data_IF_207790757356
#
_entry.id   IF_207790757356
#
_cell.length_a   1.000
_cell.length_b   1.000
_cell.length_c   1.000
_cell.angle_alpha   90.00
_cell.angle_beta   90.00
_cell.angle_gamma   90.00
#
_symmetry.space_group_name_H-M   'P 1'
#
loop_
_entity.id
_entity.type
_entity.pdbx_description
1 polymer ?
#
# COMPACT_ATOMS: atom_id res chain seq x y z
N UNK A 1 6.14 -7.83 -34.26
CA UNK A 1 6.30 -6.68 -33.58
C UNK A 1 7.18 -6.81 -32.01
N UNK A 2 7.68 -6.15 -31.29
CA UNK A 2 8.10 -6.14 -30.37
C UNK A 2 7.16 -7.23 -29.44
N UNK A 3 7.42 -7.55 -28.44
CA UNK A 3 6.57 -8.37 -27.38
C UNK A 3 6.39 -6.89 -26.38
N UNK A 4 4.93 -6.96 -26.31
CA UNK A 4 4.89 -5.95 -25.06
C UNK A 4 5.17 -6.76 -23.90
N UNK A 5 5.86 -6.05 -22.90
CA UNK A 5 6.46 -6.75 -21.80
C UNK A 5 4.85 -7.01 -20.70
N UNK A 6 5.13 -7.77 -19.81
CA UNK A 6 4.34 -8.05 -18.40
C UNK A 6 4.70 -6.93 -17.74
N UNK A 7 4.04 -6.40 -16.55
CA UNK A 7 4.67 -5.41 -15.71
C UNK A 7 4.03 -5.89 -14.36
N UNK A 8 4.71 -6.27 -12.98
CA UNK A 8 4.52 -6.42 -11.90
C UNK A 8 5.03 -5.12 -11.10
N UNK A 9 4.10 -4.33 -10.32
CA UNK A 9 4.23 -3.14 -9.58
C UNK A 9 3.96 -3.75 -7.82
N UNK A 10 5.03 -3.53 -7.05
CA UNK A 10 5.15 -3.75 -5.93
C UNK A 10 5.11 -2.71 -4.82
N UNK A 11 4.03 -2.22 -4.15
CA UNK A 11 4.46 -0.55 -3.51
C UNK A 11 3.62 -1.15 -1.85
N UNK A 12 5.22 -0.83 -1.20
CA UNK A 12 4.99 -0.42 0.02
C UNK A 12 4.23 0.51 0.71
N UNK A 13 3.70 1.12 2.11
CA UNK A 13 3.53 2.53 2.34
C UNK A 13 4.10 2.60 3.60
N UNK A 14 4.69 3.97 3.83
CA UNK A 14 6.05 4.41 4.46
C UNK A 14 6.80 4.18 4.67
N UNK A 15 7.51 2.88 3.84
CA UNK A 15 8.90 1.84 3.52
C UNK A 15 9.82 3.60 3.60
N UNK A 16 11.16 3.28 4.28
CA UNK A 16 11.78 4.41 4.30
C UNK A 16 12.93 3.70 3.30
N UNK A 17 13.42 4.43 2.39
CA UNK A 17 14.10 5.11 1.27
C UNK A 17 15.47 3.96 1.34
N UNK A 18 15.94 4.95 3.13
CA UNK A 18 17.67 4.04 3.11
C UNK A 18 17.22 2.55 3.91
N UNK A 19 15.92 1.93 3.87
CA UNK A 19 15.91 0.41 4.32
C UNK A 19 16.72 -0.31 2.81
N UNK A 20 16.96 0.14 1.70
CA UNK A 20 17.41 -1.08 1.22
C UNK A 20 18.96 -0.90 0.73
N UNK A 21 19.18 0.40 1.37
CA UNK A 21 20.70 0.23 1.11
C UNK A 21 21.28 -0.65 2.02
N UNK A 22 22.63 -0.78 0.94
CA UNK A 22 23.28 -1.97 1.58
C UNK A 22 24.02 -2.11 3.20
N UNK A 23 24.34 -0.76 3.97
CA UNK A 23 24.40 -0.60 5.24
C UNK A 23 23.66 -0.35 6.34
N UNK A 24 22.17 -0.58 5.48
CA UNK A 24 20.91 -0.45 6.55
C UNK A 24 21.41 -1.77 7.24
N UNK A 25 20.51 -1.69 8.77
CA UNK A 25 20.46 -3.26 9.38
C UNK A 25 19.46 -4.06 8.96
N UNK A 26 18.07 -3.18 8.65
CA UNK A 26 17.24 -4.23 7.94
C UNK A 26 17.79 -5.00 7.03
N UNK A 27 17.28 -6.82 7.32
CA UNK A 27 17.76 -7.36 6.13
C UNK A 27 16.66 -7.46 5.29
N UNK A 28 17.20 -7.27 3.67
CA UNK A 28 15.76 -7.10 2.61
C UNK A 28 16.85 -7.95 1.59
N UNK A 29 16.75 -9.06 1.62
CA UNK A 29 18.04 -10.24 1.09
C UNK A 29 17.22 -9.94 -0.31
N UNK A 30 16.10 -10.07 -0.74
CA UNK A 30 14.86 -10.25 -2.02
C UNK A 30 14.98 -8.90 -2.56
N UNK A 31 14.86 -7.60 -1.85
CA UNK A 31 15.11 -6.35 -2.46
C UNK A 31 16.35 -5.94 -3.39
N UNK A 32 17.22 -6.39 -1.94
CA UNK A 32 18.29 -6.60 -2.39
C UNK A 32 19.13 -7.46 -3.79
N UNK A 33 18.97 -8.52 -3.88
CA UNK A 33 18.66 -9.36 -5.12
C UNK A 33 18.27 -8.52 -6.51
N UNK A 34 17.19 -7.62 -6.18
CA UNK A 34 16.52 -6.90 -7.37
C UNK A 34 17.38 -5.89 -7.74
N UNK A 35 18.13 -5.56 -7.00
CA UNK A 35 18.20 -4.22 -6.73
C UNK A 35 19.32 -4.16 -7.74
N UNK A 36 20.11 -5.27 -7.45
CA UNK A 36 21.81 -6.05 -8.08
C UNK A 36 21.56 -6.38 -9.51
N UNK A 37 20.27 -7.56 -9.92
CA UNK A 37 19.80 -7.59 -11.18
C UNK A 37 19.22 -7.01 -11.75
N UNK A 38 18.45 -5.34 -11.55
CA UNK A 38 18.15 -4.23 -11.56
C UNK A 38 18.54 -2.81 -11.44
N UNK A 39 17.97 -2.41 -11.46
CA UNK A 39 18.25 -0.48 -11.67
C UNK A 39 17.58 -0.16 -10.22
N UNK A 40 18.89 0.09 -9.37
CA UNK A 40 18.25 0.98 -7.81
C UNK A 40 18.42 2.81 -8.11
N UNK A 41 16.65 3.16 -8.02
CA UNK A 41 17.06 4.43 -7.80
C UNK A 41 17.06 5.05 -6.31
N UNK A 42 18.80 6.14 -6.26
CA UNK A 42 18.81 6.30 -4.79
C UNK A 42 18.24 7.66 -5.03
N UNK A 43 17.88 8.37 -5.48
CA UNK A 43 17.24 9.82 -5.69
C UNK A 43 15.38 9.60 -6.52
N UNK A 44 14.99 9.09 -5.39
CA UNK A 44 13.13 8.92 -6.19
C UNK A 44 12.46 10.09 -5.46
N UNK A 45 11.59 10.83 -5.68
CA UNK A 45 11.28 11.72 -5.25
C UNK A 45 9.53 11.66 -5.71
N UNK A 46 8.90 11.89 -4.40
CA UNK A 46 7.27 11.94 -4.45
C UNK A 46 7.16 13.21 -4.42
N UNK A 47 5.92 13.78 -5.13
CA UNK A 47 5.18 15.07 -5.45
C UNK A 47 4.61 15.25 -3.87
N UNK A 48 4.10 14.37 -3.13
CA UNK A 48 3.81 14.51 -1.47
C UNK A 48 4.03 13.69 -1.06
N UNK A 49 4.26 13.37 0.45
CA UNK A 49 4.78 12.56 1.42
C UNK A 49 3.40 11.74 1.74
N UNK A 50 2.19 12.26 1.93
CA UNK A 50 0.32 11.85 2.34
C UNK A 50 0.52 10.89 1.32
N UNK A 51 -0.04 9.54 1.81
CA UNK A 51 -0.55 8.50 1.15
C UNK A 51 -1.22 9.17 -0.21
N UNK A 52 -2.81 9.63 0.07
CA UNK A 52 -3.63 9.32 -0.97
C UNK A 52 -3.27 10.41 -2.00
N UNK A 53 -2.57 11.71 -2.12
CA UNK A 53 -1.99 12.70 -3.11
C UNK A 53 -0.99 12.33 -3.82
N UNK A 54 0.46 11.18 -3.29
CA UNK A 54 1.15 10.29 -3.50
C UNK A 54 0.51 9.08 -4.28
N UNK A 55 -0.37 8.44 -4.16
CA UNK A 55 -0.85 7.27 -4.89
C UNK A 55 -1.88 7.90 -6.37
N UNK A 56 -2.26 9.27 -5.99
CA UNK A 56 -3.39 9.48 -6.58
C UNK A 56 -2.47 10.07 -8.45
N UNK A 57 -1.82 10.72 -7.66
CA UNK A 57 -0.02 11.18 -8.47
C UNK A 57 0.73 10.08 -9.11
N UNK A 58 0.91 8.84 -8.56
CA UNK A 58 1.07 7.83 -9.19
C UNK A 58 0.50 7.11 -10.40
N UNK A 59 -1.24 7.37 -9.91
CA UNK A 59 -1.81 6.39 -10.82
C UNK A 59 -2.32 7.20 -12.08
N UNK A 60 -2.14 8.81 -11.83
CA UNK A 60 -2.29 9.81 -12.94
C UNK A 60 -1.25 10.30 -13.60
N UNK A 61 -0.24 10.32 -13.13
CA UNK A 61 1.07 11.31 -13.77
C UNK A 61 1.13 12.24 -13.79
N UNK A 62 0.23 12.95 -13.03
CA UNK A 62 -0.18 14.56 -12.16
C UNK A 62 0.23 14.87 -11.45
N UNK A 63 -0.03 16.15 -11.01
CA UNK A 63 0.15 16.69 -9.98
C UNK A 63 -1.03 16.93 -8.84
N UNK A 64 -1.07 17.29 -7.63
CA UNK A 64 -2.27 17.37 -6.74
C UNK A 64 -2.58 18.52 -7.61
N UNK A 65 -2.30 19.84 -7.82
CA UNK A 65 -3.46 20.64 -8.13
C UNK A 65 -4.16 20.84 -9.42
N UNK A 66 -3.78 19.37 -10.32
CA UNK A 66 -4.50 18.92 -11.23
C UNK A 66 -5.41 17.85 -11.09
N UNK A 67 -4.92 16.29 -10.01
CA UNK A 67 -5.95 15.19 -9.87
C UNK A 67 -7.08 15.85 -9.06
N UNK A 68 -6.43 16.81 -7.58
CA UNK A 68 -7.83 17.35 -7.17
C UNK A 68 -6.93 16.70 -5.89
N UNK A 69 -7.08 15.63 -5.44
CA UNK A 69 -5.98 14.95 -4.25
C UNK A 69 -5.41 15.61 -3.27
N UNK A 70 -5.30 16.13 -2.42
CA UNK A 70 -4.38 17.72 -1.71
C UNK A 70 -4.17 16.63 -0.23
N UNK A 71 -5.19 16.06 -0.04
CA UNK A 71 -4.71 15.39 1.19
C UNK A 71 -5.54 13.96 1.62
N UNK A 72 -5.40 13.39 3.17
CA UNK A 72 -6.08 11.98 2.87
C UNK A 72 -7.61 12.00 2.60
N UNK A 73 -8.10 11.31 1.33
CA UNK A 73 -9.57 11.42 1.01
C UNK A 73 -10.75 10.75 1.91
N UNK A 74 -10.51 10.22 3.12
CA UNK A 74 -11.03 9.82 4.17
C UNK A 74 -11.36 10.47 5.45
N UNK A 75 -10.38 11.68 5.57
CA UNK A 75 -10.57 12.57 6.27
C UNK A 75 -11.75 13.15 6.48
N UNK A 76 -12.41 13.80 7.33
CA UNK A 76 -14.11 14.86 6.77
C UNK A 76 -13.48 16.05 6.58
N UNK A 77 -12.56 16.86 6.22
CA UNK A 77 -11.39 17.99 6.14
C UNK A 77 -10.90 17.63 4.70
N UNK A 78 -11.37 16.07 3.83
CA UNK A 78 -10.69 15.90 2.32
C UNK A 78 -11.42 17.41 1.95
N UNK A 79 -10.73 18.24 0.82
CA UNK A 79 -11.17 19.09 0.21
C UNK A 79 -11.61 18.67 -1.53
N UNK A 80 -10.88 17.41 -1.35
CA UNK A 80 -11.83 16.32 -2.61
C UNK A 80 -11.72 15.29 -2.03
N UNK A 81 -12.89 14.16 -2.57
CA UNK A 81 -12.79 12.88 -1.92
C UNK A 81 -12.19 11.74 -3.32
N UNK A 82 -11.71 12.18 -4.17
CA UNK A 82 -11.64 11.68 -4.92
C UNK A 82 -10.80 12.47 -6.22
N UNK A 83 -10.45 11.39 -7.09
CA UNK A 83 -9.67 12.35 -8.64
C UNK A 83 -10.78 13.38 -9.35
N UNK A 84 -10.62 14.80 -9.94
CA UNK A 84 -11.04 15.33 -10.35
C UNK A 84 -11.49 15.04 -11.82
N UNK A 85 -13.02 15.53 -12.09
CA UNK A 85 -13.62 15.15 -13.26
C UNK A 85 -12.88 15.32 -14.16
N UNK A 86 -12.77 14.19 -15.30
CA UNK A 86 -12.30 14.28 -16.40
C UNK A 86 -10.48 13.60 -16.49
N UNK A 87 -10.16 13.49 -15.03
CA UNK A 87 -8.69 12.98 -14.95
C UNK A 87 -8.74 11.41 -15.07
N UNK A 88 -7.91 11.03 -16.09
CA UNK A 88 -7.82 9.28 -16.38
C UNK A 88 -6.73 9.10 -16.01
N UNK A 89 -6.40 7.79 -15.44
CA UNK A 89 -5.24 7.18 -15.02
C UNK A 89 -4.48 5.77 -16.00
N UNK A 90 -2.68 5.94 -15.69
CA UNK A 90 -2.37 5.17 -16.81
C UNK A 90 -3.00 3.96 -16.58
N UNK A 91 -3.61 3.15 -15.85
CA UNK A 91 -3.92 1.57 -16.05
C UNK A 91 -5.36 1.82 -16.84
N UNK A 92 -5.97 3.10 -16.82
CA UNK A 92 -7.25 2.95 -18.14
C UNK A 92 -6.20 3.06 -19.47
N UNK A 93 -5.24 3.45 -19.51
CA UNK A 93 -5.02 3.39 -20.55
C UNK A 93 -3.95 1.64 -21.19
N UNK A 94 -3.43 1.76 -20.41
CA UNK A 94 -3.07 0.38 -20.69
C UNK A 94 -3.95 -0.89 -20.83
N UNK A 95 -5.25 -0.72 -19.97
CA UNK A 95 -6.21 -1.49 -20.20
C UNK A 95 -7.21 -1.33 -21.74
N UNK A 96 -6.74 -0.05 -22.49
CA UNK A 96 -7.42 0.02 -23.99
C UNK A 96 -6.15 -0.28 -24.35
N UNK A 97 -4.87 -0.37 -24.57
CA UNK A 97 -4.27 -1.25 -25.15
C UNK A 97 -3.62 -2.55 -24.91
N UNK A 98 -5.04 -3.20 -24.45
CA UNK A 98 -5.13 -4.34 -24.12
C UNK A 98 -4.37 -5.11 -23.08
N UNK A 99 -3.93 -4.71 -22.31
CA UNK A 99 -3.49 -5.56 -21.24
C UNK A 99 -4.55 -5.89 -20.07
N UNK A 100 -4.16 -7.12 -20.05
CA UNK A 100 -4.60 -7.90 -18.51
C UNK A 100 -4.88 -6.95 -16.97
N UNK A 101 -5.16 -6.02 -16.95
CA UNK A 101 -5.29 -5.19 -15.55
C UNK A 101 -5.56 -5.90 -13.96
N UNK A 102 -4.63 -6.37 -13.39
CA UNK A 102 -4.92 -6.86 -12.25
C UNK A 102 -4.70 -6.45 -10.83
N UNK A 103 -5.15 -5.95 -9.88
CA UNK A 103 -5.44 -5.30 -8.80
C UNK A 103 -5.28 -6.14 -7.42
N UNK A 104 -4.53 -5.78 -6.46
CA UNK A 104 -4.72 -6.15 -4.78
C UNK A 104 -3.81 -5.29 -3.97
N UNK A 105 -4.65 -5.52 -2.95
CA UNK A 105 -4.14 -4.52 -1.59
C UNK A 105 -4.50 -3.04 -1.68
N UNK A 106 -3.61 -2.26 -0.93
CA UNK A 106 -4.22 -0.77 -0.81
C UNK A 106 -4.68 0.31 -1.75
N UNK A 107 -5.46 1.00 -2.21
CA UNK A 107 -6.16 1.78 -3.13
C UNK A 107 -5.34 3.21 -3.01
N UNK A 108 -6.35 3.63 -1.85
CA UNK A 108 -6.17 5.39 -1.18
C UNK A 108 -6.24 6.23 -2.39
N UNK A 109 -6.48 5.82 -3.22
CA UNK A 109 -6.86 7.14 -4.14
C UNK A 109 -8.08 7.80 -4.40
N UNK A 110 -9.02 7.19 -4.03
CA UNK A 110 -10.69 7.87 -3.67
C UNK A 110 -11.07 7.61 -2.77
N UNK A 111 -11.72 7.68 -2.09
CA UNK A 111 -13.18 7.46 -1.21
C UNK A 111 -14.32 6.78 -1.75
N UNK A 112 -14.54 7.61 -3.40
CA UNK A 112 -15.62 7.42 -4.10
C UNK A 112 -15.64 6.09 -5.21
N UNK A 113 -14.14 5.98 -5.42
CA UNK A 113 -13.70 5.09 -6.73
C UNK A 113 -13.38 4.11 -6.05
N UNK A 114 -13.35 2.66 -6.85
CA UNK A 114 -12.49 1.77 -6.73
C UNK A 114 -11.52 1.72 -7.72
N UNK A 115 -10.24 0.73 -7.48
CA UNK A 115 -9.73 0.09 -8.95
C UNK A 115 -10.35 -0.23 -9.67
N UNK A 116 -11.52 -0.96 -9.60
CA UNK A 116 -12.29 -1.22 -10.82
C UNK A 116 -12.82 -0.33 -11.69
N UNK A 117 -13.38 1.02 -11.26
CA UNK A 117 -13.81 2.07 -11.77
C UNK A 117 -12.41 2.79 -12.87
N UNK A 118 -11.36 2.25 -12.57
CA UNK A 118 -10.10 2.80 -13.18
C UNK A 118 -9.21 1.73 -13.93
N UNK A 119 -10.11 1.09 -14.67
CA UNK A 119 -9.81 0.08 -15.69
C UNK A 119 -8.53 -1.62 -14.66
N UNK A 120 -8.97 -1.57 -13.38
CA UNK A 120 -8.37 -2.77 -12.99
C UNK A 120 -9.52 -3.87 -12.85
N UNK A 121 -9.07 -5.15 -12.94
CA UNK A 121 -9.78 -6.15 -12.17
C UNK A 121 -8.74 -6.07 -10.49
N UNK A 122 -9.98 -6.26 -10.12
CA UNK A 122 -9.62 -6.80 -8.23
C UNK A 122 -9.83 -8.16 -8.17
N UNK A 123 -8.62 -8.66 -7.80
CA UNK A 123 -8.74 -9.72 -6.89
C UNK A 123 -8.10 -10.07 -5.62
N UNK A 124 -8.66 -11.19 -4.70
CA UNK A 124 -8.15 -11.04 -3.42
C UNK A 124 -8.28 -10.33 -2.38
N UNK A 125 -7.95 -9.64 -1.94
CA UNK A 125 -8.14 -8.40 -0.50
C UNK A 125 -8.09 -7.25 -1.07
N UNK A 126 -8.44 -6.46 -1.75
CA UNK A 126 -8.44 -5.27 -1.95
C UNK A 126 -8.78 -4.05 -0.93
N UNK A 127 -7.71 -3.64 -0.24
CA UNK A 127 -8.50 -2.18 1.00
C UNK A 127 -8.63 -1.39 0.05
N UNK A 128 -9.76 -1.34 -0.55
CA UNK A 128 -10.33 0.28 -0.95
C UNK A 128 -11.69 0.41 0.51
N UNK A 129 -11.89 1.51 0.79
CA UNK A 129 -13.06 1.99 1.99
C UNK A 129 -14.33 2.21 1.22
N UNK A 130 -14.64 1.26 2.05
CA UNK A 130 -16.26 1.27 1.64
C UNK A 130 -17.09 2.32 1.74
N UNK A 131 -18.07 2.64 0.76
CA UNK A 131 -18.92 4.14 0.68
C UNK A 131 -19.71 4.59 1.83
N UNK A 132 -19.93 3.29 2.69
CA UNK A 132 -20.52 3.61 3.93
C UNK A 132 -19.80 4.24 5.29
N UNK A 133 -18.63 3.87 5.04
CA UNK A 133 -17.58 4.59 6.03
C UNK A 133 -16.92 6.05 6.06
N UNK A 134 -17.54 7.07 6.10
CA UNK A 134 -17.45 8.04 6.58
C UNK A 134 -17.40 8.33 7.31
N UNK A 135 -16.86 7.77 8.79
CA UNK A 135 -16.25 7.99 9.78
C UNK A 135 -14.93 7.40 9.48
N UNK A 136 -14.55 8.42 9.75
CA UNK A 136 -12.40 8.32 10.13
C UNK A 136 -12.10 7.06 11.25
N UNK A 137 -11.39 6.20 10.66
CA UNK A 137 -11.01 5.18 11.60
C UNK A 137 -10.37 6.23 12.68
N UNK A 138 -9.89 7.58 12.99
CA UNK A 138 -9.13 8.43 13.78
C UNK A 138 -10.10 8.49 14.67
N UNK A 139 -11.58 8.73 14.85
CA UNK A 139 -12.28 8.67 15.99
C UNK A 139 -12.54 7.12 16.57
N UNK A 140 -12.07 6.37 16.22
CA UNK A 140 -12.39 5.17 16.90
C UNK A 140 -10.85 4.50 17.11
N UNK A 141 -9.86 5.29 17.41
CA UNK A 141 -8.87 4.47 17.68
C UNK A 141 -9.13 3.31 19.38
N UNK A 142 -8.71 1.94 19.16
CA UNK A 142 -9.02 1.49 20.65
C UNK A 142 -8.54 2.12 21.62
N UNK A 143 -8.82 2.49 22.91
CA UNK A 143 -7.94 3.00 23.49
C UNK A 143 -6.79 1.86 24.57
N UNK A 144 -5.47 2.79 25.13
CA UNK A 144 -4.52 1.68 25.57
C UNK A 144 -4.51 0.14 25.88
N UNK A 145 -5.89 -0.05 27.17
CA UNK A 145 -6.21 -0.83 27.59
C UNK A 145 -7.32 -2.16 25.97
N UNK A 146 -7.67 -1.48 25.36
CA UNK A 146 -8.14 -2.29 25.00
C UNK A 146 -7.08 -2.99 23.52
N UNK A 147 -6.30 -2.18 23.16
CA UNK A 147 -5.29 -2.57 22.11
C UNK A 147 -4.62 -3.88 22.40
N UNK A 148 -4.09 -3.32 23.89
CA UNK A 148 -3.24 -4.65 24.75
C UNK A 148 -4.10 -5.99 24.92
N UNK A 149 -5.43 -5.86 25.64
CA UNK A 149 -6.19 -6.49 25.97
C UNK A 149 -7.01 -7.33 24.49
N UNK A 150 -7.83 -6.80 24.23
CA UNK A 150 -8.42 -7.71 22.68
C UNK A 150 -7.81 -7.92 21.83
N UNK A 151 -6.44 -7.29 20.95
CA UNK A 151 -5.30 -7.83 20.21
C UNK A 151 -4.69 -8.43 20.59
N UNK A 152 -4.16 -8.61 21.62
CA UNK A 152 -3.26 -9.06 21.89
C UNK A 152 -1.71 -9.28 21.81
N UNK A 153 -1.56 -7.53 22.14
CA UNK A 153 -0.11 -6.90 21.25
C UNK A 153 0.57 -6.87 22.96
N UNK A 154 2.08 -7.44 22.39
CA UNK A 154 2.85 -7.37 23.41
C UNK A 154 3.93 -5.99 22.95
N UNK A 155 4.42 -5.59 23.94
CA UNK A 155 5.17 -5.02 23.30
C UNK A 155 5.07 -3.40 23.23
N UNK A 156 3.80 -3.09 23.47
CA UNK A 156 3.17 -1.78 23.44
C UNK A 156 4.27 -0.49 23.45
N UNK A 157 4.59 0.39 22.50
CA UNK A 157 5.02 1.88 22.66
C UNK A 157 3.95 2.58 22.59
N UNK A 158 3.72 3.69 23.63
CA UNK A 158 3.09 4.04 23.29
C UNK A 158 3.27 6.18 23.30
N UNK A 159 3.02 6.47 22.04
CA UNK A 159 2.92 8.41 21.83
C UNK A 159 2.13 9.09 22.42
N UNK A 160 2.19 9.70 23.19
CA UNK A 160 1.28 10.78 24.21
C UNK A 160 1.11 11.75 22.93
N UNK A 161 -0.63 12.45 23.31
CA UNK A 161 -0.67 13.55 22.25
C UNK A 161 -1.77 14.64 23.27
N UNK A 162 -1.23 15.59 23.24
CA UNK A 162 -2.32 16.89 24.28
C UNK A 162 -2.87 16.69 23.48
N UNK A 163 -4.35 16.35 24.00
CA UNK A 163 -6.05 17.21 23.69
C UNK A 163 -6.23 15.95 22.76
N UNK A 164 -5.33 14.66 22.28
CA UNK A 164 -6.22 13.35 21.73
C UNK A 164 -5.75 12.20 22.58
N UNK A 165 -6.04 11.09 22.18
CA UNK A 165 -5.73 9.77 22.72
C UNK A 165 -4.62 9.25 22.40
N UNK A 166 -3.77 8.80 23.04
CA UNK A 166 -2.35 8.36 22.83
C UNK A 166 -2.27 7.40 21.39
N UNK A 167 -1.51 7.66 20.60
CA UNK A 167 -1.30 6.77 19.23
C UNK A 167 -0.50 5.74 19.91
N UNK A 168 -0.56 4.44 19.13
CA UNK A 168 0.20 3.22 19.69
C UNK A 168 1.42 3.93 17.90
N UNK A 169 2.58 3.29 18.94
CA UNK A 169 3.32 3.87 17.69
C UNK A 169 4.52 2.01 17.04
N UNK A 170 4.57 1.21 17.97
CA UNK A 170 4.87 0.11 17.68
C UNK A 170 4.26 -1.09 18.60
N UNK A 171 4.09 -2.32 18.25
CA UNK A 171 3.76 -3.25 19.10
C UNK A 171 4.73 -4.69 18.50
N UNK A 172 4.15 -5.82 19.14
CA UNK A 172 4.28 -6.71 18.33
C UNK A 172 3.41 -7.67 18.57
N UNK A 173 2.58 -8.42 17.19
CA UNK A 173 1.36 -9.27 17.15
C UNK A 173 1.90 -10.57 17.36
N UNK A 174 0.88 -11.25 18.10
CA UNK A 174 1.06 -12.78 19.00
C UNK A 174 0.57 -13.66 17.57
N UNK A 175 0.90 -13.28 16.29
CA UNK A 175 0.96 -14.56 14.99
C UNK A 175 2.12 -14.13 14.19
N UNK A 176 2.08 -15.32 13.53
CA UNK A 176 2.87 -15.67 12.64
C UNK A 176 2.96 -14.40 11.17
N UNK A 177 4.53 -15.01 10.35
CA UNK A 177 4.16 -13.70 9.06
C UNK A 177 2.96 -14.62 8.29
N UNK A 178 2.95 -16.30 8.22
CA UNK A 178 2.23 -16.25 7.50
C UNK A 178 0.48 -16.05 7.47
N UNK A 179 0.25 -15.51 8.33
CA UNK A 179 -1.42 -15.19 8.94
C UNK A 179 -1.63 -13.78 8.87
N UNK A 180 -0.47 -12.80 8.17
CA UNK A 180 -0.75 -11.38 8.09
C UNK A 180 -1.70 -11.48 6.87
N UNK A 181 -2.00 -10.09 6.47
CA UNK A 181 -3.04 -9.84 5.19
C UNK A 181 -1.75 -9.77 4.24
N UNK A 182 -0.75 -9.20 3.85
CA UNK A 182 0.15 -8.70 3.56
C UNK A 182 0.71 -10.97 3.06
N UNK A 183 0.95 -11.50 3.83
CA UNK A 183 1.46 -12.54 3.05
C UNK A 183 0.37 -13.20 2.22
N UNK A 184 -0.83 -13.24 2.54
CA UNK A 184 -1.72 -13.37 1.45
C UNK A 184 -2.28 -13.02 0.78
N UNK A 185 -2.02 -11.45 0.76
CA UNK A 185 -1.90 -10.40 -0.82
C UNK A 185 -0.77 -11.38 -1.63
N UNK A 186 0.18 -10.92 -0.84
CA UNK A 186 1.59 -12.05 -1.69
C UNK A 186 1.15 -13.66 -2.16
N UNK A 187 0.99 -14.45 -1.73
CA UNK A 187 0.43 -15.41 -2.27
C UNK A 187 -1.01 -15.56 -3.37
N UNK A 188 -1.62 -14.37 -3.10
CA UNK A 188 -2.81 -14.55 -4.20
C UNK A 188 -1.99 -14.19 -5.47
N UNK A 189 -1.39 -12.84 -5.47
CA UNK A 189 -0.19 -12.35 -6.45
C UNK A 189 0.32 -13.40 -7.33
N UNK A 190 0.84 -14.36 -6.42
CA UNK A 190 1.25 -15.15 -7.03
C UNK A 190 1.02 -15.83 -7.62
N UNK A 191 -0.39 -16.57 -7.44
CA UNK A 191 -1.42 -17.43 -8.04
C UNK A 191 -1.90 -16.94 -8.93
N UNK A 192 -1.64 -15.50 -9.38
CA UNK A 192 -2.38 -14.93 -9.97
C UNK A 192 -1.63 -14.83 -11.30
N UNK A 193 -0.39 -14.06 -11.33
CA UNK A 193 0.98 -14.20 -12.17
C UNK A 193 1.06 -15.63 -12.87
N UNK A 194 1.20 -16.80 -11.86
CA UNK A 194 0.93 -18.02 -12.77
C UNK A 194 -0.09 -18.30 -13.44
N UNK A 195 -1.29 -17.95 -12.98
CA UNK A 195 -2.62 -17.88 -14.13
C UNK A 195 -2.33 -17.01 -15.41
N UNK A 196 -1.59 -16.14 -15.23
CA UNK A 196 -1.49 -14.82 -16.25
C UNK A 196 -0.60 -15.54 -17.03
N UNK A 197 0.66 -16.03 -16.49
CA UNK A 197 2.04 -16.88 -17.50
C UNK A 197 1.74 -17.56 -18.47
N UNK A 198 0.58 -18.18 -18.22
CA UNK A 198 -0.38 -19.09 -19.64
C UNK A 198 -1.08 -18.35 -20.72
N UNK A 199 -1.22 -16.78 -20.45
CA UNK A 199 -1.65 -16.35 -21.83
C UNK A 199 -0.83 -15.72 -22.86
N UNK A 200 -1.06 -15.60 -23.89
CA UNK A 200 -0.08 -14.67 -25.15
C UNK A 200 -0.76 -13.22 -24.85
N UNK A 201 -2.06 -12.60 -23.54
CA UNK A 201 -2.40 -11.39 -23.63
C UNK A 201 -0.96 -10.93 -22.47
N UNK A 202 -0.26 -9.28 -22.70
CA UNK A 202 0.41 -8.89 -21.65
C UNK A 202 -0.46 -8.48 -20.54
N UNK A 203 0.30 -8.85 -19.65
CA UNK A 203 -0.61 -7.98 -18.21
C UNK A 203 0.09 -7.21 -17.55
N UNK A 204 -0.65 -6.35 -16.44
CA UNK A 204 -0.27 -5.40 -15.32
C UNK A 204 -0.36 -5.51 -14.38
N UNK A 205 -0.16 -6.54 -13.39
CA UNK A 205 -0.57 -6.62 -11.94
C UNK A 205 0.24 -5.60 -10.89
N UNK A 206 -0.92 -5.21 -10.02
CA UNK A 206 -0.32 -4.50 -9.18
C UNK A 206 -0.89 -5.09 -7.70
N UNK A 207 0.34 -5.15 -6.70
CA UNK A 207 0.46 -5.72 -5.35
C UNK A 207 0.37 -4.05 -4.52
N UNK A 208 -0.11 -3.81 -3.54
CA UNK A 208 -0.33 -2.18 -2.78
C UNK A 208 -0.59 -3.00 -1.02
N UNK A 209 0.65 -2.96 -0.69
CA UNK A 209 0.97 -3.67 0.81
C UNK A 209 0.56 -2.04 1.65
N UNK A 210 0.05 -2.44 2.84
CA UNK A 210 0.10 -1.38 3.98
C UNK A 210 0.86 -1.44 4.60
N UNK A 211 1.95 -2.03 4.62
CA UNK A 211 3.05 -1.90 5.72
C UNK A 211 4.03 -1.37 4.59
N UNK A 212 5.27 -0.86 5.70
CA UNK A 212 5.26 -0.85 6.78
C UNK A 212 4.75 0.23 7.26
N UNK A 213 3.49 0.97 7.04
CA UNK A 213 2.70 1.80 7.72
C UNK A 213 2.09 1.93 8.89
N UNK A 214 2.34 2.97 9.97
CA UNK A 214 2.67 2.96 11.05
C UNK A 214 0.96 2.53 11.22
N UNK A 215 0.59 1.72 12.89
CA UNK A 215 1.26 1.49 13.75
C UNK A 215 2.19 0.47 13.56
N UNK A 216 3.71 0.40 13.22
CA UNK A 216 4.87 -0.35 13.35
C UNK A 216 4.11 -1.56 14.34
N UNK A 217 3.63 -2.83 14.01
CA UNK A 217 3.25 -4.28 14.52
C UNK A 217 3.54 -5.76 13.96
N UNK A 218 5.21 -5.72 13.77
CA UNK A 218 5.28 -6.77 12.69
C UNK A 218 4.26 -7.95 13.70
N UNK A 219 4.82 -9.63 12.92
CA UNK A 219 4.23 -10.25 13.52
C UNK A 219 5.56 -11.02 14.41
N UNK A 220 5.52 -12.13 15.50
CA UNK A 220 6.51 -12.19 16.68
C UNK A 220 7.68 -12.87 16.34
N UNK A 221 7.02 -13.61 14.56
CA UNK A 221 8.42 -14.21 14.20
C UNK A 221 9.32 -13.55 13.79
N UNK A 222 8.58 -12.21 12.81
CA UNK A 222 9.72 -11.13 12.65
C UNK A 222 10.31 -10.69 13.64
N UNK A 223 9.97 -10.18 14.51
CA UNK A 223 10.20 -9.51 15.36
C UNK A 223 10.94 -9.71 16.11
N UNK A 224 11.06 -10.88 16.41
CA UNK A 224 11.88 -12.02 16.84
C UNK A 224 13.59 -12.50 16.37
N UNK A 225 13.44 -11.70 14.72
CA UNK A 225 14.85 -11.97 14.00
C UNK A 225 15.60 -10.71 13.98
N UNK A 226 15.00 -9.23 14.51
CA UNK A 226 15.11 -8.62 14.99
C UNK A 226 16.45 -8.10 16.44
N UNK A 227 17.43 -8.93 16.66
CA UNK A 227 17.91 -8.29 17.95
C UNK A 227 18.05 -6.85 17.82
N UNK A 228 17.67 -5.65 18.97
CA UNK A 228 17.74 -4.42 19.20
C UNK A 228 19.12 -4.33 19.60
#
# INVERSE_FOLDING_TARGET
MPSRPNVLIVMSDHERADVLHPAHPCPTPHASRLAREGVLFNQAYTVSTHCCPSRASFMTGVYPSRHGVFNNVLNRTAIHRGLSPGVTTWPEHLARAGYRMKYTGKWHVSAEERPADRGWEEFGTVTAVPPERHETSWDRRPGRRDAETRQGLRDCVWVPRDGWPDSLLSAVRPVTADQTLEYRQTQDTIAMIRELAGSDQPWCTYLGWVTPHDPYVPPEDVAARLDP
#
